data_IF_258330792963
#
_entry.id   IF_258330792963
#
_cell.length_a   1.000
_cell.length_b   1.000
_cell.length_c   1.000
_cell.angle_alpha   90.00
_cell.angle_beta   90.00
_cell.angle_gamma   90.00
#
_symmetry.space_group_name_H-M   'P 1'
#
loop_
_entity.id
_entity.type
_entity.pdbx_description
1 polymer ?
#
# COMPACT_ATOMS: atom_id res chain seq x y z
N UNK A 1 -17.79 -14.19 -15.18
CA UNK A 1 -17.19 -12.59 -15.39
C UNK A 1 -17.62 -12.36 -13.80
N UNK A 2 -19.06 -11.67 -13.35
CA UNK A 2 -19.39 -11.51 -12.15
C UNK A 2 -18.47 -12.62 -11.21
N UNK A 3 -18.50 -13.61 -11.33
CA UNK A 3 -17.73 -14.58 -10.15
C UNK A 3 -16.04 -14.43 -10.12
N UNK A 4 -15.70 -14.28 -11.22
CA UNK A 4 -14.20 -13.65 -11.52
C UNK A 4 -13.78 -12.58 -10.89
N UNK A 5 -14.76 -11.72 -11.12
CA UNK A 5 -14.62 -10.46 -10.30
C UNK A 5 -14.67 -10.52 -8.81
N UNK A 6 -15.87 -11.05 -8.42
CA UNK A 6 -15.96 -11.66 -7.36
C UNK A 6 -14.78 -12.07 -6.17
N UNK A 7 -13.83 -12.96 -7.29
CA UNK A 7 -12.89 -13.98 -6.97
C UNK A 7 -11.77 -13.04 -7.05
N UNK A 8 -11.51 -12.20 -7.89
CA UNK A 8 -10.53 -10.84 -8.00
C UNK A 8 -10.41 -10.25 -6.55
N UNK A 9 -11.69 -9.68 -6.46
CA UNK A 9 -11.79 -9.08 -5.26
C UNK A 9 -11.41 -9.30 -3.68
N UNK A 10 -11.83 -11.02 -3.87
CA UNK A 10 -11.54 -11.31 -2.30
C UNK A 10 -10.46 -11.52 -2.03
N UNK A 11 -9.96 -11.60 -0.68
CA UNK A 11 -8.36 -11.91 -0.25
C UNK A 11 -8.28 -13.56 -0.03
N UNK A 12 -7.09 -14.10 -0.42
CA UNK A 12 -6.80 -15.07 -0.70
C UNK A 12 -7.45 -16.72 0.33
N UNK A 13 -7.64 -16.07 1.33
CA UNK A 13 -8.22 -16.84 2.48
C UNK A 13 -10.11 -16.81 2.67
N UNK A 14 -10.76 -15.86 2.26
CA UNK A 14 -11.94 -16.41 2.10
C UNK A 14 -12.81 -17.53 1.49
N UNK A 15 -11.89 -18.39 0.69
CA UNK A 15 -12.55 -19.15 0.51
C UNK A 15 -14.09 -20.24 0.95
N UNK A 16 -14.21 -19.95 1.75
CA UNK A 16 -15.68 -20.61 2.58
C UNK A 16 -16.63 -19.10 2.29
N UNK A 17 -16.42 -18.46 2.56
CA UNK A 17 -17.09 -16.82 1.51
C UNK A 17 -17.68 -17.24 0.22
N UNK A 18 -16.90 -17.55 -0.63
CA UNK A 18 -16.44 -17.64 -1.62
C UNK A 18 -17.73 -19.13 -2.48
N UNK A 19 -17.44 -20.12 -1.49
CA UNK A 19 -18.42 -21.27 -1.63
C UNK A 19 -19.42 -21.23 -1.71
N UNK A 20 -19.74 -20.33 -0.44
CA UNK A 20 -20.98 -20.05 -0.04
C UNK A 20 -21.79 -18.89 -1.10
N UNK A 21 -21.02 -18.03 -1.68
CA UNK A 21 -21.40 -17.08 -2.95
C UNK A 21 -21.81 -17.19 -3.46
N UNK A 22 -20.52 -19.13 -4.00
CA UNK A 22 -20.87 -19.81 -5.50
C UNK A 22 -22.11 -20.48 -5.26
N UNK A 23 -22.38 -21.31 -3.82
CA UNK A 23 -23.64 -22.05 -3.88
C UNK A 23 -25.08 -21.22 -3.98
N UNK A 24 -25.18 -19.85 -3.49
CA UNK A 24 -25.92 -19.63 -3.09
C UNK A 24 -26.36 -18.65 -4.61
N UNK A 25 -25.11 -18.44 -5.59
CA UNK A 25 -25.79 -18.01 -6.48
C UNK A 25 -26.25 -18.85 -7.77
N UNK A 26 -25.29 -20.57 -7.39
CA UNK A 26 -25.96 -21.49 -8.27
C UNK A 26 -27.25 -21.92 -7.66
N UNK A 27 -27.77 -21.91 -6.63
CA UNK A 27 -28.93 -22.42 -6.01
C UNK A 27 -30.01 -20.99 -6.43
N UNK A 28 -29.66 -20.56 -6.48
CA UNK A 28 -30.54 -19.92 -7.83
C UNK A 28 -30.96 -19.85 -9.33
N UNK A 29 -30.19 -20.42 -9.55
CA UNK A 29 -30.69 -21.13 -10.89
C UNK A 29 -31.06 -22.13 -10.91
N UNK A 30 -31.40 -23.12 -9.49
CA UNK A 30 -31.26 -24.49 -9.38
C UNK A 30 -32.90 -25.39 -9.81
N UNK A 31 -33.78 -25.01 -10.61
CA UNK A 31 -34.02 -25.95 -11.65
C UNK A 31 -34.69 -26.00 -12.99
N UNK A 32 -33.81 -26.45 -13.78
CA UNK A 32 -33.51 -26.48 -15.03
C UNK A 32 -32.52 -26.05 -16.43
N UNK A 33 -31.59 -25.64 -15.55
CA UNK A 33 -30.08 -25.13 -16.58
C UNK A 33 -29.88 -26.31 -17.20
N UNK A 34 -29.48 -26.48 -18.18
CA UNK A 34 -28.86 -27.35 -19.14
C UNK A 34 -27.36 -27.21 -18.66
N UNK A 35 -27.13 -29.19 -18.02
CA UNK A 35 -25.53 -29.41 -17.96
C UNK A 35 -24.59 -28.59 -18.48
N UNK A 36 -24.49 -28.26 -19.66
CA UNK A 36 -24.15 -27.41 -20.56
C UNK A 36 -23.87 -26.12 -20.55
N UNK A 37 -24.72 -25.27 -20.58
CA UNK A 37 -24.67 -23.80 -19.36
C UNK A 37 -23.85 -23.36 -18.38
N UNK A 38 -23.64 -24.57 -17.32
CA UNK A 38 -23.40 -24.38 -16.43
C UNK A 38 -21.76 -24.81 -16.77
N UNK A 39 -21.20 -25.68 -17.77
CA UNK A 39 -19.92 -26.08 -18.31
C UNK A 39 -19.79 -24.71 -18.92
N UNK A 40 -20.25 -24.20 -19.39
CA UNK A 40 -20.04 -22.72 -20.03
C UNK A 40 -19.74 -21.97 -19.23
N UNK A 41 -20.38 -21.83 -17.97
CA UNK A 41 -20.43 -20.58 -17.06
C UNK A 41 -18.93 -20.81 -16.10
N UNK A 42 -18.20 -21.99 -15.79
CA UNK A 42 -17.39 -21.94 -15.41
C UNK A 42 -16.25 -21.97 -16.13
N UNK A 43 -16.44 -22.29 -17.70
CA UNK A 43 -15.29 -22.01 -18.54
C UNK A 43 -14.62 -20.33 -18.60
N UNK A 44 -15.96 -19.42 -18.22
CA UNK A 44 -16.11 -17.89 -18.97
C UNK A 44 -15.45 -17.40 -17.19
N UNK A 45 -15.72 -18.27 -16.14
CA UNK A 45 -15.17 -17.58 -15.01
C UNK A 45 -13.41 -18.03 -14.67
N UNK A 46 -13.19 -19.05 -15.31
CA UNK A 46 -12.04 -19.21 -15.66
C UNK A 46 -10.54 -18.30 -16.63
N UNK A 47 -11.67 -18.23 -17.72
CA UNK A 47 -11.68 -17.20 -18.84
C UNK A 47 -11.05 -15.63 -17.96
N UNK A 48 -12.07 -15.04 -17.24
CA UNK A 48 -12.33 -14.59 -16.23
C UNK A 48 -11.21 -14.45 -15.20
N UNK A 49 -10.72 -15.16 -14.78
CA UNK A 49 -10.11 -14.93 -13.86
C UNK A 49 -8.32 -15.15 -14.43
N UNK A 50 -8.05 -15.20 -16.03
CA UNK A 50 -6.80 -14.90 -16.30
C UNK A 50 -7.10 -13.67 -17.19
N UNK A 51 -8.42 -13.42 -17.55
CA UNK A 51 -8.43 -11.62 -18.15
C UNK A 51 -8.09 -10.78 -16.92
N UNK A 52 -8.36 -11.26 -15.33
CA UNK A 52 -7.90 -10.03 -14.38
C UNK A 52 -6.48 -10.35 -13.70
N UNK A 53 -5.93 -11.54 -14.12
CA UNK A 53 -4.68 -11.74 -14.33
C UNK A 53 -3.61 -11.06 -14.86
N UNK A 54 -4.01 -11.05 -16.10
CA UNK A 54 -3.72 -9.79 -17.46
C UNK A 54 -3.91 -8.58 -17.50
N UNK A 55 -5.26 -8.10 -17.29
CA UNK A 55 -5.64 -6.54 -16.88
C UNK A 55 -5.65 -5.91 -16.10
N UNK A 56 -5.33 -6.62 -14.40
CA UNK A 56 -5.96 -5.64 -13.46
C UNK A 56 -4.81 -6.39 -12.51
N UNK A 57 -4.09 -7.35 -12.64
CA UNK A 57 -2.63 -7.55 -11.61
C UNK A 57 -1.40 -6.37 -12.01
N UNK A 58 -1.25 -5.40 -12.02
CA UNK A 58 -0.75 -4.57 -12.33
C UNK A 58 1.35 -5.15 -12.46
N UNK A 59 2.03 -5.95 -13.13
CA UNK A 59 3.53 -6.28 -13.15
C UNK A 59 4.53 -5.42 -12.04
N UNK A 60 4.18 -4.38 -11.79
CA UNK A 60 5.15 -3.36 -10.94
C UNK A 60 4.39 -3.34 -9.67
N UNK A 61 3.52 -3.98 -9.21
CA UNK A 61 3.00 -3.98 -7.82
C UNK A 61 3.44 -4.78 -7.31
N UNK A 62 4.39 -4.78 -5.74
CA UNK A 62 5.68 -5.87 -5.56
C UNK A 62 5.37 -7.40 -4.87
N UNK A 63 4.11 -7.74 -5.00
CA UNK A 63 3.17 -9.20 -5.24
C UNK A 63 2.27 -9.30 -6.25
N UNK A 64 3.00 -8.60 -7.72
CA UNK A 64 2.28 -8.92 -8.60
C UNK A 64 2.18 -10.21 -8.94
N UNK A 65 3.60 -10.74 -9.16
CA UNK A 65 4.37 -12.43 -9.48
C UNK A 65 3.01 -13.28 -8.82
N UNK A 66 3.09 -12.94 -7.24
CA UNK A 66 2.29 -14.05 -6.24
C UNK A 66 0.31 -13.67 -6.39
N UNK A 67 0.07 -12.53 -6.77
CA UNK A 67 -1.18 -12.51 -7.32
C UNK A 67 -1.93 -12.89 -8.59
N UNK A 68 -0.91 -12.87 -9.50
CA UNK A 68 -0.88 -13.85 -10.95
C UNK A 68 -1.15 -15.23 -10.64
N UNK A 69 0.69 -15.52 -10.11
CA UNK A 69 0.17 -16.90 -9.76
C UNK A 69 -1.41 -17.43 -8.57
N UNK A 70 -1.54 -17.18 -7.96
CA UNK A 70 -2.88 -17.14 -7.11
C UNK A 70 -3.91 -17.11 -8.04
N UNK A 71 -4.38 -16.14 -9.11
CA UNK A 71 -5.26 -15.89 -10.71
C UNK A 71 -5.23 -16.76 -10.87
N UNK A 72 -4.19 -17.28 -11.50
CA UNK A 72 -3.80 -19.12 -12.68
C UNK A 72 -4.00 -20.09 -11.44
N UNK A 73 -3.76 -20.21 -10.52
CA UNK A 73 -4.17 -21.51 -9.63
C UNK A 73 -5.41 -21.65 -9.29
N UNK A 74 -6.05 -20.48 -9.48
CA UNK A 74 -7.89 -20.40 -8.91
C UNK A 74 -8.23 -20.79 -10.46
N UNK A 75 -7.78 -20.24 -11.50
CA UNK A 75 -8.41 -20.51 -12.56
C UNK A 75 -7.63 -22.12 -13.14
N UNK A 76 -6.88 -22.50 -12.86
CA UNK A 76 -6.70 -23.84 -13.12
C UNK A 76 -7.13 -24.52 -11.84
N UNK A 77 -7.97 -24.39 -10.61
CA UNK A 77 -8.85 -25.15 -9.77
C UNK A 77 -9.76 -25.24 -10.19
N UNK A 78 -10.56 -24.24 -11.04
CA UNK A 78 -12.01 -23.70 -11.77
C UNK A 78 -12.25 -25.09 -12.55
N UNK A 79 -11.02 -25.16 -13.65
CA UNK A 79 -10.52 -26.06 -14.43
C UNK A 79 -10.48 -27.58 -14.25
N UNK A 80 -9.86 -27.57 -12.91
CA UNK A 80 -9.26 -29.15 -12.43
C UNK A 80 -10.40 -29.75 -11.90
N UNK A 81 -11.42 -29.04 -10.94
CA UNK A 81 -12.69 -29.15 -10.63
C UNK A 81 -13.67 -30.29 -11.34
N UNK A 82 -13.19 -30.91 -12.75
CA UNK A 82 -14.17 -31.43 -14.01
C UNK A 82 -13.29 -32.75 -14.35
N UNK A 83 -11.65 -32.83 -13.81
CA UNK A 83 -11.30 -34.29 -14.33
C UNK A 83 -11.86 -35.69 -13.31
N UNK A 84 -12.61 -35.40 -12.72
CA UNK A 84 -13.70 -36.59 -12.92
C UNK A 84 -14.92 -36.43 -12.69
N UNK A 85 -15.70 -35.68 -13.82
CA UNK A 85 -17.20 -35.34 -13.95
C UNK A 85 -16.72 -35.37 -15.45
N UNK A 86 -17.53 -36.21 -16.32
CA UNK A 86 -17.09 -35.84 -17.54
C UNK A 86 -16.60 -36.13 -19.22
N UNK A 87 -16.42 -37.79 -19.53
CA UNK A 87 -15.70 -37.97 -20.82
C UNK A 87 -15.82 -37.09 -21.83
N UNK A 88 -14.75 -37.04 -22.79
CA UNK A 88 -14.46 -36.99 -23.87
C UNK A 88 -13.16 -37.62 -24.17
N UNK A 89 -12.62 -38.49 -25.58
CA UNK A 89 -12.09 -39.24 -26.18
C UNK A 89 -10.37 -38.76 -25.70
N UNK A 90 -9.31 -39.96 -25.15
CA UNK A 90 -8.17 -40.11 -26.17
C UNK A 90 -8.05 -39.62 -26.98
N UNK A 91 -7.25 -39.41 -27.63
CA UNK A 91 -6.59 -39.64 -28.48
C UNK A 91 -5.27 -40.33 -28.57
N UNK A 92 -5.07 -41.81 -28.54
CA UNK A 92 -4.07 -42.97 -28.45
C UNK A 92 -3.06 -42.37 -29.94
N UNK A 93 -1.69 -42.12 -29.55
CA UNK A 93 -0.84 -42.40 -30.54
C UNK A 93 0.56 -42.54 -29.76
N UNK A 94 1.06 -43.50 -29.06
CA UNK A 94 1.87 -44.64 -29.85
C UNK A 94 3.54 -43.95 -30.14
N UNK A 95 4.12 -44.06 -29.00
CA UNK A 95 4.94 -45.16 -28.61
C UNK A 95 6.32 -44.41 -29.92
N UNK A 96 7.29 -44.57 -29.53
CA UNK A 96 8.86 -45.01 -29.35
C UNK A 96 9.09 -44.13 -28.28
N UNK A 97 10.00 -45.04 -27.40
CA UNK A 97 11.00 -45.06 -26.07
C UNK A 97 12.91 -45.23 -27.12
N UNK A 98 13.37 -44.94 -26.25
CA UNK A 98 15.01 -44.19 -26.31
C UNK A 98 16.24 -44.48 -26.57
N UNK A 99 17.21 -43.85 -26.61
CA UNK A 99 18.43 -44.08 -26.79
C UNK A 99 19.59 -43.30 -26.11
N UNK A 100 20.62 -43.77 -25.29
CA UNK A 100 21.43 -42.96 -24.24
C UNK A 100 22.44 -42.66 -25.58
N UNK A 101 23.36 -41.69 -24.47
CA UNK A 101 24.88 -41.27 -25.11
C UNK A 101 25.27 -40.00 -24.58
N UNK A 102 26.41 -39.51 -24.29
CA UNK A 102 27.16 -40.67 -23.42
C UNK A 102 28.46 -39.20 -23.15
N UNK A 103 29.20 -38.80 -22.00
CA UNK A 103 30.00 -38.89 -21.81
C UNK A 103 31.04 -37.05 -22.23
N UNK A 104 31.94 -36.19 -21.61
CA UNK A 104 32.75 -36.36 -21.82
C UNK A 104 33.55 -34.70 -21.34
N UNK A 105 34.43 -34.58 -20.35
CA UNK A 105 35.38 -33.50 -19.89
C UNK A 105 35.38 -32.00 -19.56
N UNK A 106 35.38 -31.58 -18.41
CA UNK A 106 36.91 -31.27 -17.85
C UNK A 106 37.43 -29.90 -18.50
N UNK A 107 37.63 -28.98 -17.51
CA UNK A 107 38.79 -28.61 -16.87
C UNK A 107 38.78 -27.19 -16.98
N UNK A 108 39.24 -26.49 -15.63
CA UNK A 108 39.29 -24.91 -14.98
C UNK A 108 41.15 -25.06 -15.27
N UNK A 109 42.02 -23.96 -14.65
CA UNK A 109 41.86 -22.69 -14.04
C UNK A 109 42.79 -22.01 -14.75
N UNK A 110 42.35 -20.72 -13.72
CA UNK A 110 43.75 -19.96 -13.70
C UNK A 110 43.29 -18.58 -12.79
N UNK A 111 43.07 -18.33 -12.01
CA UNK A 111 44.14 -17.73 -10.65
C UNK A 111 45.02 -16.32 -11.17
N UNK A 112 44.38 -15.17 -9.97
CA UNK A 112 45.09 -13.92 -9.46
C UNK A 112 46.09 -13.05 -9.88
N UNK A 113 45.94 -12.09 -9.87
CA UNK A 113 45.99 -10.75 -9.00
C UNK A 113 44.96 -9.31 -8.65
N UNK A 114 44.69 -9.24 -7.35
CA UNK A 114 45.81 -8.60 -6.58
C UNK A 114 46.81 -7.44 -6.81
N UNK A 115 46.61 -6.00 -6.43
CA UNK A 115 45.91 -5.52 -5.39
C UNK A 115 45.91 -4.05 -5.57
N UNK A 116 45.22 -2.60 -5.95
CA UNK A 116 45.59 -1.38 -4.97
C UNK A 116 44.49 -0.61 -4.71
N UNK A 117 44.25 -0.73 -3.55
CA UNK A 117 42.86 0.24 -2.43
C UNK A 117 43.81 1.39 -2.52
N UNK A 118 42.69 2.56 -2.48
CA UNK A 118 42.36 3.82 -1.62
C UNK A 118 40.85 4.21 -1.70
N UNK A 119 40.67 4.18 -0.68
CA UNK A 119 39.34 5.47 -0.50
C UNK A 119 37.78 5.24 -1.08
N UNK A 120 37.26 3.53 -0.33
CA UNK A 120 35.52 3.68 -0.29
C UNK A 120 35.45 3.50 1.30
N UNK A 121 34.90 3.96 1.49
CA UNK A 121 34.48 3.22 3.17
C UNK A 121 33.40 1.93 3.14
N UNK A 122 33.30 1.49 4.00
CA UNK A 122 32.89 0.20 3.95
C UNK A 122 31.54 -0.60 4.11
N UNK A 123 31.40 -0.95 2.88
CA UNK A 123 30.32 -1.53 2.38
C UNK A 123 29.96 -3.19 3.42
N UNK A 124 29.58 -2.99 4.36
CA UNK A 124 28.75 -3.93 5.25
C UNK A 124 27.88 -3.86 5.30
N UNK A 125 26.78 -5.39 5.11
CA UNK A 125 25.51 -5.43 5.42
C UNK A 125 24.61 -5.83 3.91
N UNK A 126 24.27 -7.28 4.18
CA UNK A 126 23.44 -7.61 3.29
C UNK A 126 22.26 -7.43 3.90
N UNK A 127 21.37 -7.37 3.36
CA UNK A 127 20.29 -6.72 3.06
C UNK A 127 19.46 -7.65 4.03
N UNK A 128 18.97 -7.58 5.46
CA UNK A 128 18.21 -8.88 5.70
C UNK A 128 16.86 -8.96 5.41
N UNK A 129 17.05 -10.45 4.82
CA UNK A 129 15.64 -10.87 4.02
C UNK A 129 14.56 -10.92 5.28
N UNK A 130 13.63 -9.66 4.78
CA UNK A 130 12.58 -9.17 5.46
C UNK A 130 11.50 -9.66 5.38
N UNK A 131 11.71 -11.53 4.55
CA UNK A 131 10.44 -12.14 4.70
C UNK A 131 11.11 -13.21 5.95
N UNK A 132 12.14 -13.34 5.83
CA UNK A 132 12.85 -13.98 7.23
C UNK A 132 12.46 -13.40 8.43
N UNK A 133 12.21 -12.08 8.83
CA UNK A 133 11.99 -11.69 9.94
C UNK A 133 10.65 -11.62 10.37
N UNK A 134 9.95 -12.33 9.28
CA UNK A 134 8.38 -12.63 10.01
C UNK A 134 8.25 -14.47 10.26
N UNK A 135 9.07 -15.19 8.89
CA UNK A 135 9.34 -16.49 9.41
C UNK A 135 10.12 -16.90 10.68
N UNK A 136 10.54 -15.70 11.16
CA UNK A 136 11.76 -16.11 12.00
C UNK A 136 10.90 -15.64 13.95
N UNK A 137 9.81 -15.25 13.45
CA UNK A 137 9.15 -14.68 14.93
C UNK A 137 8.88 -15.98 15.67
N UNK A 138 9.34 -15.75 16.78
CA UNK A 138 9.50 -17.14 17.62
C UNK A 138 7.40 -17.28 18.55
N UNK A 139 7.30 -17.94 18.70
CA UNK A 139 5.97 -18.11 19.05
C UNK A 139 5.77 -18.51 20.10
N UNK A 140 6.39 -19.27 20.82
CA UNK A 140 6.87 -19.51 22.17
C UNK A 140 7.21 -17.86 23.07
N UNK A 141 8.14 -17.59 22.77
CA UNK A 141 8.60 -16.15 23.13
C UNK A 141 7.33 -15.31 22.90
N UNK A 142 6.46 -15.56 22.31
CA UNK A 142 5.20 -14.50 22.00
C UNK A 142 4.47 -14.80 23.14
N UNK A 143 4.34 -16.01 23.29
CA UNK A 143 3.14 -16.28 24.23
C UNK A 143 3.50 -16.04 25.90
N UNK A 144 4.77 -16.34 25.70
CA UNK A 144 5.65 -15.97 27.45
C UNK A 144 5.43 -14.69 27.35
N UNK A 145 5.76 -13.88 26.40
CA UNK A 145 5.72 -12.51 26.63
C UNK A 145 3.55 -11.63 26.81
N UNK A 146 3.17 -12.61 26.30
CA UNK A 146 1.73 -12.15 26.27
C UNK A 146 1.14 -12.44 27.56
N UNK A 147 1.86 -13.76 28.27
CA UNK A 147 1.45 -13.85 29.53
C UNK A 147 2.20 -13.14 30.50
N UNK A 148 3.17 -12.06 30.34
CA UNK A 148 3.58 -11.27 31.19
C UNK A 148 2.62 -9.90 31.20
N UNK A 149 1.63 -10.03 29.93
CA UNK A 149 1.01 -8.07 30.38
C UNK A 149 -0.80 -8.80 31.15
N UNK A 150 -0.80 -7.14 31.69
CA UNK A 150 -1.55 -7.48 32.88
C UNK A 150 -2.91 -7.58 32.42
N UNK A 151 -3.59 -8.31 33.29
CA UNK A 151 -5.17 -8.39 32.63
C UNK A 151 -6.03 -7.09 32.32
N UNK A 152 -5.80 -5.94 32.87
CA UNK A 152 -6.37 -4.95 32.08
C UNK A 152 -5.38 -4.65 30.44
N UNK A 153 -4.61 -4.91 29.81
CA UNK A 153 -4.62 -4.83 28.62
C UNK A 153 -5.00 -6.01 27.75
N UNK A 154 -4.81 -7.18 28.28
CA UNK A 154 -4.85 -8.43 27.92
C UNK A 154 -5.78 -9.48 28.89
N UNK A 155 -6.83 -8.96 28.21
CA UNK A 155 -8.19 -9.51 29.25
C UNK A 155 -8.55 -11.18 28.80
N UNK A 156 -7.97 -11.53 27.71
CA UNK A 156 -8.41 -12.63 26.85
C UNK A 156 -7.37 -14.18 27.57
N UNK A 157 -6.85 -14.02 28.43
CA UNK A 157 -5.59 -14.95 28.92
C UNK A 157 -4.51 -15.45 28.12
N UNK A 158 -3.74 -16.13 28.83
CA UNK A 158 -2.52 -16.89 28.22
C UNK A 158 -3.23 -17.68 26.72
N UNK A 159 -2.79 -17.24 25.25
CA UNK A 159 -2.61 -17.91 24.07
C UNK A 159 -2.40 -18.96 24.37
N UNK A 160 -3.44 -20.43 23.46
CA UNK A 160 -3.30 -21.30 23.83
C UNK A 160 -2.81 -21.96 22.24
N UNK A 161 -3.08 -21.57 21.30
CA UNK A 161 -2.33 -21.51 19.71
C UNK A 161 -2.06 -20.43 18.97
N UNK A 162 -1.39 -20.30 18.47
CA UNK A 162 -0.69 -18.95 17.55
C UNK A 162 -0.74 -19.45 16.11
N UNK A 163 -1.57 -18.56 15.29
CA UNK A 163 -1.06 -18.53 13.80
C UNK A 163 -0.79 -17.44 13.69
N UNK A 164 -0.18 -17.27 12.79
CA UNK A 164 1.20 -16.07 12.31
C UNK A 164 0.59 -16.35 10.65
N UNK A 165 -0.10 -14.73 9.84
CA UNK A 165 0.31 -15.02 8.48
C UNK A 165 0.40 -14.26 7.79
N UNK A 166 1.74 -13.94 7.09
CA UNK A 166 2.36 -12.70 6.39
C UNK A 166 1.28 -12.07 5.38
N UNK A 167 0.74 -10.48 5.54
CA UNK A 167 -0.15 -10.10 4.49
C UNK A 167 1.01 -8.98 3.89
N UNK A 168 2.02 -8.42 4.24
CA UNK A 168 2.34 -7.66 3.51
C UNK A 168 4.20 -7.32 4.02
N UNK A 169 5.08 -7.34 2.98
CA UNK A 169 6.77 -6.43 3.66
C UNK A 169 6.86 -5.70 2.69
N UNK A 170 7.85 -4.77 3.82
CA UNK A 170 7.47 -2.97 3.24
C UNK A 170 9.38 -2.77 3.50
N UNK A 171 9.64 -1.51 2.04
CA UNK A 171 11.18 -1.01 1.89
C UNK A 171 11.70 -0.42 2.93
N UNK A 172 10.90 0.05 3.83
CA UNK A 172 11.38 0.23 6.17
C UNK A 172 11.05 -1.11 6.05
N UNK A 173 12.07 -1.34 6.63
CA UNK A 173 12.61 -3.17 6.43
C UNK A 173 11.02 -3.39 7.81
N UNK A 174 10.27 -3.61 7.74
CA UNK A 174 8.91 -4.18 8.60
C UNK A 174 7.92 -4.95 7.80
N UNK A 175 7.94 -6.45 8.61
CA UNK A 175 6.38 -7.32 7.68
C UNK A 175 4.96 -6.34 8.83
N UNK A 176 3.77 -6.50 7.77
CA UNK A 176 2.20 -6.25 8.61
C UNK A 176 1.92 -8.42 8.63
N UNK A 177 1.63 -8.39 9.80
CA UNK A 177 0.84 -10.14 10.25
C UNK A 177 -0.30 -9.92 10.65
N UNK A 178 -0.87 -10.58 10.15
CA UNK A 178 -2.46 -11.00 10.38
C UNK A 178 -2.06 -11.96 11.76
N UNK A 179 -2.22 -11.99 12.98
CA UNK A 179 -2.04 -13.07 14.19
C UNK A 179 -3.30 -13.21 14.93
N UNK A 180 -3.55 -14.87 14.56
CA UNK A 180 -4.49 -15.60 14.98
C UNK A 180 -4.52 -15.98 16.26
N UNK A 181 -5.01 -15.70 17.53
CA UNK A 181 -4.55 -16.18 18.75
C UNK A 181 -6.26 -17.11 19.15
N UNK A 182 -5.41 -18.28 20.14
CA UNK A 182 -6.89 -19.21 20.31
C UNK A 182 -6.68 -18.72 22.08
N UNK A 183 -7.54 -18.42 22.77
CA UNK A 183 -7.45 -18.45 24.38
C UNK A 183 -8.53 -19.08 24.91
N UNK A 184 -8.88 -18.81 25.95
CA UNK A 184 -10.21 -19.47 26.83
C UNK A 184 -11.19 -18.65 26.63
N UNK A 185 -10.99 -17.26 26.22
CA UNK A 185 -11.77 -16.53 25.93
C UNK A 185 -12.35 -16.49 24.58
N UNK A 186 -12.06 -17.15 23.53
CA UNK A 186 -12.46 -17.08 22.30
C UNK A 186 -11.14 -17.12 21.16
N UNK A 187 -11.32 -17.19 20.21
CA UNK A 187 -10.51 -16.57 19.07
C UNK A 187 -10.22 -15.12 18.52
N UNK A 188 -9.17 -14.86 18.51
CA UNK A 188 -9.07 -13.11 18.57
C UNK A 188 -7.88 -12.96 17.45
N UNK A 189 -8.32 -11.86 16.80
CA UNK A 189 -7.47 -12.21 14.85
C UNK A 189 -7.01 -10.60 15.15
N UNK A 190 -5.99 -10.57 15.23
CA UNK A 190 -4.89 -9.15 15.40
C UNK A 190 -3.97 -8.83 14.04
N UNK A 191 -3.48 -7.38 13.80
CA UNK A 191 -2.35 -7.37 13.08
C UNK A 191 -1.15 -7.42 14.06
N UNK A 192 0.13 -7.61 13.53
CA UNK A 192 1.09 -7.65 14.07
C UNK A 192 2.25 -6.73 12.87
N UNK A 193 3.12 -5.89 13.49
CA UNK A 193 3.63 -5.45 12.95
C UNK A 193 5.58 -5.66 13.58
N UNK A 194 6.22 -6.49 12.63
CA UNK A 194 7.72 -7.14 13.01
C UNK A 194 8.74 -5.67 12.69
N UNK A 195 9.32 -5.07 13.35
CA UNK A 195 10.55 -4.14 12.62
C UNK A 195 12.24 -4.55 12.85
N UNK A 196 12.65 -4.41 11.51
CA UNK A 196 14.29 -4.42 11.77
C UNK A 196 14.55 -3.97 12.61
N UNK A 197 14.36 -2.74 13.25
CA UNK A 197 15.28 -2.23 14.27
C UNK A 197 13.99 -1.73 15.17
N UNK A 198 14.19 -1.24 16.67
CA UNK A 198 13.52 -1.04 17.47
C UNK A 198 12.83 0.17 17.24
N UNK A 199 10.97 0.35 17.40
CA UNK A 199 10.26 0.76 17.05
C UNK A 199 9.14 1.36 18.08
N UNK A 200 9.49 0.95 19.35
CA UNK A 200 8.69 1.45 20.55
C UNK A 200 8.06 3.24 20.48
N UNK A 201 8.72 3.89 19.91
CA UNK A 201 8.21 5.51 19.87
C UNK A 201 7.04 5.44 19.09
N UNK A 202 6.61 4.48 17.97
CA UNK A 202 5.17 4.22 17.33
C UNK A 202 4.31 3.48 18.33
N UNK A 203 4.65 2.98 19.25
CA UNK A 203 3.69 2.51 20.08
C UNK A 203 3.06 3.20 21.19
N UNK A 204 4.12 4.00 21.68
CA UNK A 204 4.10 5.54 22.09
C UNK A 204 2.88 6.22 21.59
N UNK A 205 3.38 6.82 20.21
CA UNK A 205 2.41 7.70 19.49
C UNK A 205 1.15 7.37 19.70
N UNK A 206 0.97 6.15 19.30
CA UNK A 206 -0.41 5.60 19.17
C UNK A 206 -1.40 5.31 20.76
N UNK A 207 -0.30 5.13 21.74
CA UNK A 207 -1.07 5.48 23.33
C UNK A 207 -1.47 6.91 23.03
N UNK A 208 -0.46 7.52 22.96
CA UNK A 208 -0.54 9.36 23.34
C UNK A 208 -2.31 9.84 22.66
N UNK A 209 -2.06 9.52 20.83
CA UNK A 209 -3.43 9.90 20.22
C UNK A 209 -4.63 8.88 20.87
N UNK A 210 -4.26 7.77 21.76
CA UNK A 210 -5.20 6.99 22.45
C UNK A 210 -6.24 8.07 23.12
N UNK A 211 -4.95 8.72 23.87
CA UNK A 211 -5.11 9.41 25.05
C UNK A 211 -5.59 11.12 24.39
N UNK A 212 -5.84 11.45 23.45
CA UNK A 212 -6.19 12.70 23.16
C UNK A 212 -7.69 12.66 22.18
N UNK A 213 -8.16 11.42 22.40
CA UNK A 213 -9.23 11.03 22.04
C UNK A 213 -9.54 10.33 20.79
N UNK A 214 -8.79 9.68 20.27
CA UNK A 214 -8.46 8.94 19.02
C UNK A 214 -8.88 7.13 19.31
N UNK A 215 -9.57 6.58 20.37
CA UNK A 215 -10.15 5.72 21.86
C UNK A 215 -11.00 4.58 20.24
N UNK A 216 -10.95 3.70 20.10
CA UNK A 216 -12.44 2.56 19.30
C UNK A 216 -13.30 2.90 19.84
N UNK A 217 -13.69 3.76 20.21
CA UNK A 217 -15.43 3.92 20.40
C UNK A 217 -15.31 5.42 20.07
N UNK A 218 -14.42 6.03 19.76
CA UNK A 218 -14.75 7.71 19.17
C UNK A 218 -14.68 7.38 17.70
N UNK A 219 -15.57 8.22 17.05
CA UNK A 219 -16.09 8.32 15.67
C UNK A 219 -14.75 8.67 14.95
N UNK A 220 -13.88 9.37 14.66
CA UNK A 220 -12.42 9.16 14.55
C UNK A 220 -11.12 8.50 15.38
N UNK A 221 -11.15 7.40 15.15
CA UNK A 221 -9.88 6.60 16.11
C UNK A 221 -8.62 5.55 15.05
N UNK A 222 -7.96 5.53 15.69
CA UNK A 222 -6.99 4.49 15.24
C UNK A 222 -6.94 3.21 15.88
N UNK A 223 -6.29 2.03 15.23
CA UNK A 223 -6.42 0.77 15.83
C UNK A 223 -6.06 1.14 17.38
N UNK A 224 -6.40 -0.27 18.08
CA UNK A 224 -6.20 -0.54 19.89
C UNK A 224 -4.46 -0.54 19.67
N UNK A 225 -3.37 0.01 20.18
CA UNK A 225 -2.12 -0.96 20.13
C UNK A 225 -2.37 -1.84 21.52
N UNK A 226 -2.23 -2.44 21.13
CA UNK A 226 -2.40 -3.58 22.86
C UNK A 226 -0.98 -3.36 23.24
N UNK A 227 0.07 -3.28 22.45
CA UNK A 227 1.46 -3.79 23.28
C UNK A 227 2.60 -3.61 21.94
N UNK A 228 3.56 -3.18 22.55
CA UNK A 228 4.82 -3.52 22.25
C UNK A 228 6.28 -4.68 22.71
N UNK A 229 6.63 -5.60 22.00
CA UNK A 229 7.35 -6.52 22.66
C UNK A 229 8.93 -6.06 22.08
N UNK A 230 9.53 -5.55 23.15
CA UNK A 230 11.25 -5.32 22.76
C UNK A 230 12.26 -6.37 22.46
N UNK A 231 11.79 -7.71 22.82
CA UNK A 231 12.66 -9.06 22.59
C UNK A 231 11.89 -9.66 21.12
N UNK A 232 10.73 -9.50 20.50
CA UNK A 232 10.42 -9.57 19.29
C UNK A 232 10.40 -8.35 18.01
N UNK A 233 10.51 -7.28 18.69
CA UNK A 233 10.42 -5.40 17.68
C UNK A 233 9.07 -6.09 17.15
N UNK A 234 7.84 -6.44 17.78
CA UNK A 234 6.63 -6.30 17.83
C UNK A 234 6.01 -5.54 18.01
N UNK A 235 4.98 -5.17 17.16
CA UNK A 235 3.92 -4.01 17.52
C UNK A 235 2.67 -4.91 17.37
N UNK A 236 1.99 -5.16 18.09
CA UNK A 236 0.13 -5.83 18.54
C UNK A 236 -0.93 -5.12 18.06
N UNK A 237 -1.25 -4.90 17.58
CA UNK A 237 -2.78 -4.14 17.54
C UNK A 237 -4.09 -4.79 17.06
N UNK A 238 -5.11 -4.26 17.63
CA UNK A 238 -6.53 -4.35 16.99
C UNK A 238 -6.43 -4.95 15.16
N UNK A 239 -6.72 -5.70 14.78
CA UNK A 239 -7.80 -5.76 13.72
C UNK A 239 -8.73 -5.22 13.29
N UNK A 240 -8.63 -3.57 12.77
CA UNK A 240 -10.13 -2.96 12.16
C UNK A 240 -10.27 -3.91 10.90
N UNK A 241 -11.91 -4.21 11.94
CA UNK A 241 -12.98 -4.60 10.49
C UNK A 241 -13.69 -3.73 9.53
N UNK A 242 -13.36 -3.45 8.79
CA UNK A 242 -14.05 -2.38 7.45
C UNK A 242 -13.87 -2.18 6.11
N UNK A 243 -14.61 -1.67 5.74
CA UNK A 243 -13.71 -1.30 3.95
C UNK A 243 -12.82 0.21 3.59
N UNK A 244 -12.12 -0.53 3.33
CA UNK A 244 -11.21 0.77 3.07
C UNK A 244 -11.39 1.75 1.93
N UNK A 245 -11.09 2.93 2.38
CA UNK A 245 -11.25 4.39 1.34
C UNK A 245 -10.91 3.63 0.45
N UNK A 246 -10.06 3.42 -0.23
CA UNK A 246 -9.42 2.72 -1.67
C UNK A 246 -10.80 2.12 -2.42
N UNK A 247 -10.78 0.90 -1.76
CA UNK A 247 -12.24 0.08 -2.05
C UNK A 247 -13.64 0.67 -2.62
N UNK A 248 -13.71 1.95 -1.66
CA UNK A 248 -14.93 2.75 -2.25
C UNK A 248 -14.65 3.61 -3.17
N UNK A 249 -13.43 4.24 -3.13
CA UNK A 249 -13.08 5.14 -4.08
C UNK A 249 -12.38 4.62 -6.02
N UNK A 250 -12.61 2.81 -5.76
CA UNK A 250 -12.20 1.89 -6.87
C UNK A 250 -13.68 1.90 -7.65
N UNK A 251 -14.57 1.76 -6.14
CA UNK A 251 -15.96 0.80 -7.00
C UNK A 251 -17.60 1.62 -6.49
N UNK A 252 -17.00 2.72 -5.88
CA UNK A 252 -18.30 3.57 -5.33
C UNK A 252 -18.62 4.68 -6.23
N UNK A 253 -19.86 5.20 -6.22
CA UNK A 253 -20.28 5.87 -6.81
C UNK A 253 -19.68 7.71 -6.68
N UNK A 254 -19.97 8.67 -7.24
CA UNK A 254 -19.57 9.67 -7.34
C UNK A 254 -19.79 10.56 -5.75
N UNK A 255 -21.05 10.12 -5.59
CA UNK A 255 -21.59 10.47 -3.75
C UNK A 255 -21.18 9.68 -3.03
N UNK A 256 -20.92 8.83 -2.77
CA UNK A 256 -20.19 7.39 -1.77
C UNK A 256 -18.47 8.08 -1.85
N UNK A 257 -17.87 8.56 -3.06
CA UNK A 257 -16.50 9.24 -3.17
C UNK A 257 -16.35 10.32 -2.28
N UNK A 258 -17.34 11.23 -2.90
CA UNK A 258 -17.19 12.76 -1.75
C UNK A 258 -17.51 12.76 -0.63
N UNK A 259 -18.83 11.31 0.27
CA UNK A 259 -18.54 11.24 1.56
C UNK A 259 -17.55 11.40 1.80
N UNK A 260 -16.54 10.19 1.63
CA UNK A 260 -15.62 8.99 2.07
C UNK A 260 -14.44 10.26 2.09
N UNK A 261 -14.37 11.29 1.17
CA UNK A 261 -13.16 12.29 1.54
C UNK A 261 -13.44 13.36 2.22
N UNK A 262 -14.68 14.02 2.19
CA UNK A 262 -14.89 14.68 3.11
C UNK A 262 -14.96 14.10 4.82
N UNK A 263 -15.26 12.39 4.85
CA UNK A 263 -15.05 11.96 6.39
C UNK A 263 -13.56 11.99 6.84
N UNK A 264 -12.76 11.89 5.74
CA UNK A 264 -11.55 11.26 5.68
C UNK A 264 -10.51 12.86 5.92
N UNK A 265 -11.41 14.01 5.46
CA UNK A 265 -10.63 15.33 5.48
C UNK A 265 -11.08 16.18 6.99
N UNK A 266 -12.21 15.80 7.31
CA UNK A 266 -12.76 15.82 8.61
C UNK A 266 -11.85 15.01 9.85
N UNK A 267 -11.38 13.83 9.64
CA UNK A 267 -10.65 13.30 10.71
C UNK A 267 -8.97 13.85 10.94
N UNK A 268 -8.69 14.15 9.09
CA UNK A 268 -7.53 14.48 9.16
C UNK A 268 -7.11 15.87 9.95
N UNK A 269 -8.34 16.76 10.14
CA UNK A 269 -8.48 18.05 10.87
C UNK A 269 -8.13 18.02 12.20
N UNK A 270 -9.17 17.27 12.81
CA UNK A 270 -9.15 16.60 14.02
C UNK A 270 -7.57 16.45 14.98
N UNK A 271 -7.18 15.09 13.58
CA UNK A 271 -5.90 14.89 14.14
C UNK A 271 -4.56 15.88 14.44
N UNK A 272 -4.65 16.82 13.27
CA UNK A 272 -4.08 17.78 13.59
C UNK A 272 -4.11 19.03 14.70
N UNK A 273 -5.09 19.05 14.64
CA UNK A 273 -5.36 20.14 15.54
C UNK A 273 -5.47 19.71 17.18
N UNK A 274 -5.48 18.01 17.26
CA UNK A 274 -5.87 17.72 18.76
C UNK A 274 -4.78 16.73 19.39
N UNK A 275 -3.79 16.58 18.36
CA UNK A 275 -2.19 15.45 18.35
C UNK A 275 -1.28 16.28 18.66
N UNK A 276 -0.40 16.02 19.58
CA UNK A 276 0.81 16.88 20.11
C UNK A 276 1.88 16.43 18.96
N UNK A 277 2.57 17.69 18.54
CA UNK A 277 3.63 17.39 17.28
C UNK A 277 4.66 16.50 17.84
N UNK A 278 4.88 15.81 17.53
CA UNK A 278 6.68 14.66 17.52
C UNK A 278 6.94 14.06 16.77
N UNK A 279 8.57 13.58 17.64
CA UNK A 279 9.17 13.12 16.54
C UNK A 279 10.10 14.32 15.42
N UNK A 280 10.62 13.64 14.55
CA UNK A 280 11.38 14.40 13.53
C UNK A 280 11.20 15.53 13.18
N UNK A 281 11.58 16.65 12.66
CA UNK A 281 11.05 17.59 11.48
C UNK A 281 11.14 16.87 10.11
N UNK A 282 10.27 17.18 9.79
CA UNK A 282 10.12 16.92 8.16
C UNK A 282 10.34 18.05 7.35
N UNK A 283 12.22 18.42 7.25
CA UNK A 283 11.98 19.21 6.43
C UNK A 283 11.82 19.70 4.86
N UNK A 284 11.56 20.83 4.79
CA UNK A 284 11.70 21.00 2.95
C UNK A 284 12.96 20.14 2.26
N UNK A 285 14.39 20.38 2.43
CA UNK A 285 15.38 20.15 2.07
C UNK A 285 15.43 18.83 1.68
N UNK A 286 14.44 17.74 2.70
CA UNK A 286 14.71 16.15 2.24
C UNK A 286 13.86 15.69 1.18
N UNK A 287 12.64 16.32 0.84
CA UNK A 287 11.45 16.60 -0.30
C UNK A 287 12.84 16.68 -1.51
N UNK A 288 12.91 18.32 -1.29
CA UNK A 288 13.94 18.91 -2.72
C UNK A 288 15.34 18.01 -2.80
N UNK A 289 15.64 17.31 -2.17
CA UNK A 289 17.44 16.17 -2.12
C UNK A 289 16.20 15.05 -3.00
N UNK A 290 15.23 14.61 -2.18
CA UNK A 290 14.07 13.55 -3.33
C UNK A 290 14.14 13.63 -4.40
N UNK A 291 13.76 14.69 -5.20
CA UNK A 291 13.00 14.82 -5.69
C UNK A 291 14.19 15.23 -7.10
N UNK A 292 15.56 15.70 -6.78
CA UNK A 292 17.00 15.66 -7.11
C UNK A 292 17.42 14.57 -7.75
N UNK A 293 17.42 13.43 -6.55
CA UNK A 293 17.25 12.34 -6.88
C UNK A 293 16.88 11.79 -8.24
N UNK A 294 15.30 11.23 -8.20
CA UNK A 294 14.25 11.28 -8.89
C UNK A 294 14.57 11.71 -10.71
N UNK A 295 14.70 13.12 -10.62
CA UNK A 295 15.06 13.38 -11.67
C UNK A 295 16.31 13.11 -12.71
N UNK A 296 17.26 13.21 -11.57
CA UNK A 296 18.82 12.23 -11.91
C UNK A 296 18.59 11.26 -12.41
N UNK A 297 18.47 9.97 -11.59
CA UNK A 297 17.85 8.68 -12.46
C UNK A 297 16.98 8.75 -13.63
N UNK A 298 15.96 9.56 -13.61
CA UNK A 298 15.22 9.87 -15.32
C UNK A 298 15.86 10.44 -15.98
N UNK A 299 16.65 11.43 -15.95
CA UNK A 299 17.26 12.21 -17.20
C UNK A 299 18.65 11.17 -17.41
N UNK A 300 19.07 10.19 -16.33
CA UNK A 300 20.11 9.02 -16.90
C UNK A 300 19.89 7.97 -17.45
N UNK A 301 18.46 7.73 -17.62
CA UNK A 301 17.54 6.75 -18.16
C UNK A 301 16.90 7.40 -19.74
N UNK A 302 17.03 8.68 -19.90
CA UNK A 302 16.25 9.17 -21.16
C UNK A 302 16.53 10.72 -21.16
N UNK A 303 17.89 10.48 -22.18
CA UNK A 303 18.07 12.51 -22.28
C UNK A 303 17.17 13.07 -22.74
N UNK A 304 16.08 12.76 -23.07
CA UNK A 304 14.83 13.46 -23.35
C UNK A 304 14.28 14.38 -22.37
N UNK A 305 14.33 13.75 -21.53
CA UNK A 305 13.18 14.18 -20.19
C UNK A 305 13.90 15.05 -19.19
N UNK A 306 15.56 15.74 -19.81
CA UNK A 306 16.34 16.19 -18.76
C UNK A 306 15.70 17.60 -18.53
N UNK A 307 15.46 18.14 -19.59
CA UNK A 307 14.92 19.67 -19.33
C UNK A 307 13.54 19.66 -19.02
N UNK A 308 13.06 18.69 -19.17
CA UNK A 308 12.05 19.05 -18.01
C UNK A 308 12.04 18.54 -16.80
N UNK A 309 12.73 17.62 -16.41
CA UNK A 309 13.77 17.46 -15.20
C UNK A 309 14.21 18.80 -14.60
N UNK A 310 14.87 19.48 -15.62
CA UNK A 310 15.46 20.54 -14.75
C UNK A 310 14.38 21.68 -14.83
N UNK A 311 13.14 21.85 -15.70
CA UNK A 311 12.64 23.03 -15.24
C UNK A 311 11.72 22.30 -13.85
N UNK A 312 11.13 20.77 -14.06
CA UNK A 312 10.45 20.92 -12.77
C UNK A 312 11.41 20.84 -10.98
N UNK A 313 12.28 21.01 -11.42
CA UNK A 313 13.25 21.10 -10.06
C UNK A 313 13.72 22.86 -9.78
N UNK A 314 13.82 23.37 -10.97
CA UNK A 314 13.87 25.31 -11.08
C UNK A 314 12.10 25.61 -10.09
N UNK A 315 11.00 25.45 -10.42
CA UNK A 315 10.17 25.80 -10.11
C UNK A 315 9.52 24.89 -8.64
N UNK A 316 10.41 23.49 -8.04
CA UNK A 316 10.18 23.11 -7.13
C UNK A 316 10.83 24.15 -6.10
N UNK A 317 11.83 24.61 -6.15
CA UNK A 317 13.13 25.56 -5.46
C UNK A 317 12.37 26.89 -5.11
N UNK A 318 11.71 27.69 -6.61
CA UNK A 318 10.92 28.58 -5.99
C UNK A 318 9.57 27.99 -5.45
N UNK A 319 9.11 27.42 -5.70
CA UNK A 319 7.83 27.26 -5.11
C UNK A 319 7.93 26.67 -3.23
N UNK A 320 9.21 25.88 -2.76
CA UNK A 320 9.25 25.41 -1.73
C UNK A 320 9.01 26.59 -0.34
N UNK A 321 8.22 26.12 0.36
CA UNK A 321 8.01 27.23 1.51
C UNK A 321 8.68 27.52 2.67
N UNK A 322 9.37 28.65 3.00
CA UNK A 322 9.86 29.41 3.93
C UNK A 322 9.81 28.02 5.48
N UNK A 323 10.28 28.05 5.74
CA UNK A 323 10.04 26.85 6.98
C UNK A 323 10.02 27.77 8.42
N UNK A 324 10.40 29.13 8.59
CA UNK A 324 9.90 29.63 9.52
C UNK A 324 9.00 30.61 9.58
N UNK A 325 8.12 30.18 8.66
CA UNK A 325 6.78 30.85 8.56
C UNK A 325 5.27 30.04 8.87
N UNK A 326 5.62 28.91 9.06
CA UNK A 326 4.86 27.42 8.99
C UNK A 326 4.10 27.13 10.66
N UNK A 327 2.53 27.67 10.52
CA UNK A 327 2.74 26.14 11.83
C UNK A 327 2.82 24.76 11.60
N UNK A 328 3.71 24.15 12.29
CA UNK A 328 3.57 22.84 12.51
C UNK A 328 2.95 21.94 12.87
N UNK A 329 2.24 20.83 12.66
CA UNK A 329 0.97 20.20 13.23
C UNK A 329 1.97 18.39 13.74
N UNK A 330 1.37 17.77 14.10
CA UNK A 330 1.34 16.67 14.24
C UNK A 330 1.09 16.07 12.43
N UNK A 331 2.11 15.19 11.86
CA UNK A 331 1.88 14.47 10.90
C UNK A 331 1.83 12.95 10.76
N UNK A 332 0.91 12.22 9.79
CA UNK A 332 0.69 11.19 9.75
C UNK A 332 1.96 10.80 8.63
N UNK A 333 2.37 11.25 7.65
CA UNK A 333 3.58 10.83 6.99
C UNK A 333 3.24 10.26 5.36
N UNK A 334 2.62 9.27 5.70
CA UNK A 334 1.70 8.64 4.75
C UNK A 334 0.02 8.61 4.88
N UNK A 335 -0.21 9.65 4.86
CA UNK A 335 -1.99 9.54 4.87
C UNK A 335 -2.78 9.49 3.78
N UNK A 336 -2.96 8.65 2.78
CA UNK A 336 -3.96 8.61 2.15
C UNK A 336 -4.85 6.93 1.84
N UNK A 337 -5.56 6.54 0.58
CA UNK A 337 -6.87 6.18 0.91
C UNK A 337 -6.60 4.85 1.11
N UNK A 338 -5.50 4.34 1.19
CA UNK A 338 -5.52 2.67 1.81
C UNK A 338 -5.12 2.54 3.33
N UNK A 339 -5.06 3.44 3.83
CA UNK A 339 -4.63 3.71 5.15
C UNK A 339 -5.47 4.06 6.24
N UNK A 340 -6.98 4.47 5.15
CA UNK A 340 -8.21 4.62 5.94
C UNK A 340 -9.22 3.88 6.04
N UNK A 341 -9.61 3.57 7.29
CA UNK A 341 -10.86 1.77 7.69
C UNK A 341 -12.22 2.57 7.65
N UNK A 342 -13.33 2.46 6.84
CA UNK A 342 -14.46 2.76 7.79
C UNK A 342 -15.05 1.34 8.37
N UNK A 343 -14.92 1.83 9.32
CA UNK A 343 -15.93 0.27 10.12
C UNK A 343 -16.77 0.99 10.82
N UNK A 344 -17.99 -0.08 11.78
CA UNK A 344 -19.00 0.37 12.06
C UNK A 344 -19.03 1.27 13.29
N UNK A 345 -19.57 2.61 12.75
CA UNK A 345 -19.51 3.56 13.87
C UNK A 345 -18.27 4.89 13.42
N UNK A 346 -17.16 3.90 13.13
CA UNK A 346 -16.26 4.78 13.15
C UNK A 346 -15.19 4.60 11.88
N UNK A 347 -13.99 5.72 12.01
CA UNK A 347 -13.21 5.73 10.45
C UNK A 347 -11.62 5.70 11.42
N UNK A 348 -11.33 4.32 11.24
CA UNK A 348 -9.59 4.45 11.46
C UNK A 348 -8.94 4.70 10.34
N UNK A 349 -7.83 5.36 11.21
CA UNK A 349 -6.48 5.49 10.40
C UNK A 349 -5.26 4.74 10.66
N UNK A 350 -4.79 3.91 10.19
CA UNK A 350 -4.26 3.18 10.37
C UNK A 350 -2.61 3.16 9.74
N UNK A 351 -1.55 2.62 10.28
CA UNK A 351 -0.41 2.77 9.69
C UNK A 351 0.42 4.39 10.14
N UNK A 352 1.32 4.26 11.85
CA UNK A 352 1.52 5.05 12.23
C UNK A 352 3.52 5.30 12.29
N UNK A 353 3.61 4.50 11.54
CA UNK A 353 5.53 4.29 10.88
C UNK A 353 6.20 5.38 10.67
N UNK A 354 5.30 6.17 9.56
CA UNK A 354 5.82 7.91 9.57
C UNK A 354 5.37 8.76 9.99
N UNK A 355 5.27 8.64 11.13
CA UNK A 355 4.92 9.63 12.50
C UNK A 355 5.65 10.90 12.42
N UNK A 356 5.52 12.12 12.06
CA UNK A 356 6.35 12.80 12.37
C UNK A 356 5.98 14.95 12.69
N UNK A 357 7.13 15.80 12.99
CA UNK A 357 6.23 16.74 12.45
C UNK A 357 6.26 17.41 11.24
N UNK A 358 4.88 18.02 10.92
CA UNK A 358 5.30 18.53 9.68
C UNK A 358 4.63 19.45 9.55
N UNK A 359 5.03 20.51 8.01
CA UNK A 359 3.46 21.27 7.46
C UNK A 359 2.00 20.41 6.97
N UNK A 360 0.93 21.20 7.82
CA UNK A 360 -0.39 20.87 7.36
C UNK A 360 -0.65 20.31 5.53
N UNK A 361 0.12 20.86 5.28
CA UNK A 361 -0.34 21.06 3.27
C UNK A 361 0.45 19.50 2.86
N UNK A 362 1.35 18.57 3.43
CA UNK A 362 2.22 17.84 3.64
C UNK A 362 0.88 16.68 3.60
N UNK A 363 0.48 16.22 4.24
CA UNK A 363 -0.63 15.02 4.26
C UNK A 363 -1.90 15.18 3.45
N UNK A 364 -2.66 16.87 3.23
CA UNK A 364 -3.76 17.08 2.33
C UNK A 364 -3.18 16.42 0.98
N UNK A 365 -1.74 16.97 0.41
CA UNK A 365 -1.21 16.79 -0.47
C UNK A 365 -1.16 15.47 -1.09
N UNK A 366 -0.22 14.20 0.08
CA UNK A 366 -0.49 12.50 0.43
C UNK A 366 -1.67 12.05 -0.29
N UNK A 367 -2.89 12.88 0.28
CA UNK A 367 -3.98 11.79 0.22
C UNK A 367 -4.45 12.22 -1.49
N UNK A 368 -4.41 14.19 -1.88
CA UNK A 368 -4.92 14.19 -3.21
C UNK A 368 -4.30 13.67 -4.17
N UNK A 369 -2.61 13.18 -4.06
CA UNK A 369 -1.75 12.57 -5.05
C UNK A 369 -2.19 11.35 -5.38
N UNK A 370 -2.91 10.50 -3.84
CA UNK A 370 -2.72 8.99 -3.72
C UNK A 370 -4.65 8.68 -4.74
N UNK A 371 -5.37 9.46 -4.79
CA UNK A 371 -6.79 9.49 -5.17
C UNK A 371 -6.07 9.81 -6.94
N UNK A 372 -5.23 10.81 -7.82
CA UNK A 372 -4.86 10.76 -8.70
C UNK A 372 -4.20 9.89 -9.32
N UNK A 373 -3.69 8.90 -8.26
CA UNK A 373 -2.59 7.87 -8.60
C UNK A 373 -3.44 6.38 -8.87
N UNK A 374 -4.81 6.64 -8.22
CA UNK A 374 -5.32 5.55 -8.06
C UNK A 374 -6.71 5.93 -9.27
N UNK A 375 -6.90 7.39 -9.46
CA UNK A 375 -7.40 7.56 -10.81
C UNK A 375 -6.63 6.91 -11.71
N UNK A 376 -5.26 7.34 -11.97
CA UNK A 376 -4.81 6.70 -13.40
C UNK A 376 -4.85 5.30 -13.51
N UNK A 377 -4.67 4.84 -12.30
CA UNK A 377 -4.31 3.54 -11.87
C UNK A 377 -5.94 2.49 -12.94
N UNK A 378 -7.11 2.92 -12.07
CA UNK A 378 -8.05 2.38 -12.18
C UNK A 378 -9.00 2.89 -13.58
N UNK A 379 -9.51 4.06 -13.87
CA UNK A 379 -9.90 4.89 -14.28
C UNK A 379 -9.23 5.48 -15.95
N UNK A 380 -7.96 5.02 -15.88
CA UNK A 380 -7.12 5.24 -17.07
C UNK A 380 -6.67 6.85 -17.22
N UNK A 381 -7.13 7.74 -16.29
CA UNK A 381 -6.85 8.90 -16.01
C UNK A 381 -6.57 9.74 -14.64
N UNK A 382 -5.79 10.53 -14.61
CA UNK A 382 -5.53 11.24 -13.56
C UNK A 382 -6.33 12.05 -12.69
N UNK A 383 -7.85 12.05 -13.36
CA UNK A 383 -8.52 13.21 -13.13
C UNK A 383 -10.24 12.90 -12.76
N UNK A 384 -10.38 11.30 -13.16
CA UNK A 384 -11.53 10.53 -12.44
C UNK A 384 -11.90 10.59 -11.29
N UNK A 385 -11.14 11.24 -10.06
CA UNK A 385 -11.25 11.26 -8.54
C UNK A 385 -11.26 12.98 -8.31
N UNK A 386 -11.25 13.79 -9.32
CA UNK A 386 -11.17 15.34 -9.00
C UNK A 386 -12.10 15.71 -7.68
N UNK A 387 -13.38 15.18 -8.38
CA UNK A 387 -14.82 15.50 -7.32
C UNK A 387 -14.34 15.14 -6.21
N UNK A 388 -13.85 13.91 -5.59
CA UNK A 388 -13.38 13.25 -4.48
C UNK A 388 -12.39 14.59 -3.60
N UNK A 389 -11.42 14.39 -4.50
CA UNK A 389 -9.91 15.72 -4.05
C UNK A 389 -10.67 16.95 -3.96
N UNK A 390 -11.55 17.39 -4.43
CA UNK A 390 -12.17 18.64 -4.48
C UNK A 390 -13.11 19.12 -3.64
N UNK A 391 -14.07 17.98 -2.87
CA UNK A 391 -14.25 17.34 -1.53
C UNK A 391 -13.60 17.51 -0.70
N UNK A 392 -12.86 16.44 -0.49
CA UNK A 392 -11.81 16.48 0.27
C UNK A 392 -10.87 17.74 0.69
N UNK A 393 -10.32 18.71 0.24
CA UNK A 393 -9.85 19.98 0.20
C UNK A 393 -10.78 21.16 0.93
N UNK A 394 -12.02 20.92 0.21
CA UNK A 394 -12.89 21.74 0.40
C UNK A 394 -13.34 21.60 1.78
N UNK A 395 -13.99 20.25 2.43
CA UNK A 395 -13.98 20.18 3.46
C UNK A 395 -12.28 20.41 4.82
N UNK A 396 -11.72 19.85 4.32
CA UNK A 396 -10.96 20.26 5.03
C UNK A 396 -10.60 21.97 5.79
N UNK A 397 -10.63 22.42 4.71
CA UNK A 397 -10.88 24.53 4.98
C UNK A 397 -11.85 24.29 6.23
N UNK A 398 -13.10 24.32 5.64
CA UNK A 398 -14.27 24.53 6.24
C UNK A 398 -14.20 23.92 7.57
N UNK A 399 -13.78 22.17 8.32
CA UNK A 399 -13.86 21.62 8.87
C UNK A 399 -12.40 22.88 10.45
N UNK A 400 -12.11 23.37 10.06
CA UNK A 400 -10.74 24.49 10.28
C UNK A 400 -9.17 24.05 10.02
N UNK A 401 -9.22 23.20 9.34
CA UNK A 401 -7.95 23.53 8.83
C UNK A 401 -7.22 25.05 8.41
N UNK A 402 -5.61 24.07 8.19
CA UNK A 402 -4.82 25.53 8.49
C UNK A 402 -5.18 26.68 6.83
N UNK A 403 -5.34 27.01 6.86
CA UNK A 403 -6.07 28.35 6.17
C UNK A 403 -4.52 28.47 4.63
N UNK A 404 -3.63 28.49 5.49
CA UNK A 404 -2.33 28.43 4.55
C UNK A 404 -2.09 27.30 3.83
N UNK A 405 -2.96 25.81 3.98
CA UNK A 405 -2.98 24.57 3.10
C UNK A 405 -2.44 24.94 1.60
N UNK A 406 -3.82 25.82 1.01
CA UNK A 406 -3.73 26.14 -0.44
C UNK A 406 -2.43 26.61 -0.74
N UNK A 407 -1.57 27.38 -0.36
CA UNK A 407 -1.01 28.35 -0.80
C UNK A 407 0.87 26.88 -0.72
N UNK A 408 0.71 26.15 0.03
CA UNK A 408 1.73 25.14 0.09
C UNK A 408 1.42 23.80 -0.49
N UNK A 409 0.32 23.71 -0.67
CA UNK A 409 -0.10 22.49 -1.95
C UNK A 409 0.61 22.11 -2.60
N UNK A 410 0.46 23.17 -4.56
CA UNK A 410 1.47 22.86 -5.18
C UNK A 410 2.68 22.41 -4.80
N UNK A 411 3.30 23.05 -3.95
CA UNK A 411 4.73 22.14 -3.74
C UNK A 411 5.01 20.75 -3.17
N UNK A 412 3.82 20.59 -2.33
CA UNK A 412 3.87 18.90 -2.06
C UNK A 412 3.18 18.35 -3.00
N UNK A 413 2.28 18.49 -3.68
CA UNK A 413 2.02 17.98 -4.81
C UNK A 413 2.83 17.32 -5.92
N UNK A 414 3.65 18.28 -6.36
CA UNK A 414 4.26 17.70 -7.03
C UNK A 414 5.66 16.88 -7.01
N UNK A 415 5.81 17.37 -5.42
CA UNK A 415 6.84 16.17 -4.83
C UNK A 415 6.44 14.89 -4.67
N UNK A 416 5.28 14.81 -4.46
CA UNK A 416 4.41 13.51 -4.15
C UNK A 416 4.00 13.07 -5.50
N UNK A 417 4.08 13.75 -6.65
CA UNK A 417 3.70 12.70 -8.12
C UNK A 417 5.46 12.45 -8.55
N UNK A 418 6.60 12.91 -7.79
CA UNK A 418 7.94 12.19 -8.07
C UNK A 418 8.23 11.08 -7.04
N UNK A 419 7.52 10.75 -6.20
CA UNK A 419 7.67 9.41 -5.82
C UNK A 419 7.35 8.47 -6.21
N UNK A 420 8.03 7.24 -5.18
CA UNK A 420 7.74 5.80 -5.90
C UNK A 420 8.47 5.38 -7.27
N UNK A 421 8.36 4.55 -7.84
CA UNK A 421 8.71 3.83 -9.15
C UNK A 421 10.13 4.03 -9.41
N UNK A 422 11.16 3.83 -8.06
CA UNK A 422 12.31 3.83 -8.56
C UNK A 422 13.08 2.50 -9.18
N UNK A 423 12.36 0.99 -8.90
CA UNK A 423 13.29 0.11 -9.27
C UNK A 423 12.34 0.22 -10.92
N UNK A 424 11.01 0.60 -11.14
CA UNK A 424 10.54 0.31 -12.71
C UNK A 424 11.59 1.23 -13.72
N UNK A 425 12.12 2.40 -12.95
CA UNK A 425 13.14 3.41 -13.69
C UNK A 425 14.32 2.56 -13.88
N UNK A 426 14.95 2.04 -13.13
CA UNK A 426 15.97 1.79 -12.88
C UNK A 426 16.58 0.34 -13.85
N UNK A 427 15.37 -0.37 -13.67
CA UNK A 427 14.86 -1.83 -14.51
C UNK A 427 14.23 -1.18 -15.60
N UNK A 428 14.16 -0.48 -16.22
CA UNK A 428 13.30 -0.07 -17.75
C UNK A 428 12.02 -0.66 -17.89
N UNK A 429 11.14 -1.26 -16.44
CA UNK A 429 10.58 -2.29 -16.77
C UNK A 429 9.11 -1.50 -17.92
N UNK A 430 8.63 -2.03 -18.83
CA UNK A 430 7.60 -1.78 -19.77
C UNK A 430 6.74 -0.66 -18.98
N UNK A 431 6.57 0.43 -19.99
CA UNK A 431 5.86 1.70 -19.86
C UNK A 431 6.77 2.41 -18.68
N UNK A 432 7.74 2.60 -18.22
CA UNK A 432 8.10 3.36 -17.41
C UNK A 432 8.75 4.87 -17.79
N UNK A 433 8.52 4.76 -18.83
CA UNK A 433 8.98 6.29 -19.70
C UNK A 433 7.88 7.47 -19.80
N UNK A 434 6.72 6.42 -20.13
CA UNK A 434 5.12 7.38 -20.21
C UNK A 434 4.84 7.35 -18.94
N UNK A 435 4.97 6.44 -17.79
CA UNK A 435 4.94 6.86 -16.02
C UNK A 435 5.76 8.18 -16.18
N UNK A 436 7.05 7.83 -16.22
CA UNK A 436 8.57 8.75 -16.10
C UNK A 436 7.40 10.61 -16.11
N UNK A 437 7.41 10.36 -17.49
CA UNK A 437 6.72 11.55 -18.34
C UNK A 437 5.58 11.91 -17.79
N UNK A 438 4.26 11.20 -17.49
CA UNK A 438 2.99 11.77 -16.48
C UNK A 438 3.68 12.25 -15.22
N UNK A 439 4.56 11.93 -14.65
CA UNK A 439 4.91 12.22 -13.11
C UNK A 439 5.71 13.51 -13.33
N UNK A 440 6.44 14.12 -14.61
CA UNK A 440 6.96 15.15 -14.53
C UNK A 440 5.95 16.04 -15.20
N UNK A 441 4.81 15.45 -15.77
CA UNK A 441 3.65 16.49 -16.74
C UNK A 441 2.63 16.88 -15.54
N UNK A 442 2.59 16.30 -14.30
CA UNK A 442 1.40 16.01 -12.84
C UNK A 442 2.44 17.34 -11.75
N UNK A 443 3.47 16.84 -11.91
CA UNK A 443 4.67 17.50 -11.24
C UNK A 443 4.47 19.05 -11.65
N UNK A 444 4.94 19.24 -13.06
CA UNK A 444 4.81 20.93 -13.59
C UNK A 444 3.34 21.43 -13.51
N UNK A 445 2.56 20.70 -13.52
CA UNK A 445 1.00 21.18 -13.97
C UNK A 445 0.48 21.83 -11.89
N UNK A 446 1.10 20.94 -11.14
CA UNK A 446 0.95 21.29 -9.87
C UNK A 446 1.45 23.22 -9.46
N UNK A 447 2.43 23.01 -10.16
CA UNK A 447 3.58 24.48 -10.05
C UNK A 447 2.66 25.48 -11.00
N UNK A 448 2.34 25.27 -11.76
CA UNK A 448 1.79 26.24 -12.73
C UNK A 448 0.82 27.22 -12.26
N UNK A 449 -0.34 27.39 -11.16
CA UNK A 449 -1.04 28.21 -10.60
C UNK A 449 -0.01 29.29 -10.00
N UNK A 450 1.37 29.18 -9.49
CA UNK A 450 2.18 30.60 -9.34
C UNK A 450 2.36 31.46 -10.36
N UNK A 451 2.05 31.49 -11.77
CA UNK A 451 2.51 32.06 -12.96
C UNK A 451 1.53 33.26 -13.00
N UNK A 452 0.73 33.48 -12.35
CA UNK A 452 -0.30 34.55 -12.57
C UNK A 452 -0.32 35.96 -11.57
N UNK A 453 0.62 35.56 -10.72
CA UNK A 453 1.00 36.92 -9.36
C UNK A 453 1.81 37.81 -9.88
N UNK A 454 2.26 38.39 -11.04
CA UNK A 454 3.14 39.45 -11.16
C UNK A 454 2.78 40.31 -11.99
N UNK A 455 1.50 40.98 -11.57
CA UNK A 455 0.90 42.00 -12.07
C UNK A 455 1.30 43.13 -11.10
N UNK A 456 2.21 44.46 -11.86
CA UNK A 456 2.88 44.97 -11.20
C UNK A 456 1.65 46.38 -10.50
N UNK A 457 2.71 46.56 -9.79
CA UNK A 457 1.42 47.62 -8.45
C UNK A 457 1.80 49.06 -9.59
N UNK A 458 0.20 49.66 -9.31
CA UNK A 458 0.69 51.23 -10.41
C UNK A 458 1.49 51.71 -9.46
N UNK A 459 1.93 52.58 -10.16
CA UNK A 459 2.88 53.86 -10.02
C UNK A 459 2.58 54.95 -9.29
N UNK A 460 2.98 56.04 -8.66
CA UNK A 460 2.63 56.68 -7.72
C UNK A 460 1.69 57.92 -7.94
#
# INVERSE_FOLDING_TARGET
YFLADCQFLHPAYDQAGLEQLHESLFAGYAPGVPKERLIRARLYEATGLIKCAVRRVQLFEHDWASRTAALVGRAQAVLNDRQFALVMPRHTSATTKPEESNEGRLSEPIVQSAVDSALVAPSTGGEPDISALAVGLDRDELVHQIGLLPASRWPWGVPQEVRIQVLSCHWEPHCTLEIVLRTQSGCHRLIGKVYATDHQNVYQVMERLRQAGFDPDAEFSIPLPLAYFPSLRLLLQERVEGMSAKEIFEHGDERQCAAVAERSARWLVRFQTVAAPAGRISGIDRFLSSAERKCRLISERDGLLAGKCEQLLERLRAAAPSFGAISTCAGHGDYCEHQIIFAAGRTAVVDWDLYDIADPARDVAKFIVSLERLAMRHFGGTRALDGAAAAFLRTYLEAGGDPRVPVALPFYKAVFWLKGRTEAIQTRTPGWRERAEIMLDEGLRSLSGRQASHITPPAP
#
